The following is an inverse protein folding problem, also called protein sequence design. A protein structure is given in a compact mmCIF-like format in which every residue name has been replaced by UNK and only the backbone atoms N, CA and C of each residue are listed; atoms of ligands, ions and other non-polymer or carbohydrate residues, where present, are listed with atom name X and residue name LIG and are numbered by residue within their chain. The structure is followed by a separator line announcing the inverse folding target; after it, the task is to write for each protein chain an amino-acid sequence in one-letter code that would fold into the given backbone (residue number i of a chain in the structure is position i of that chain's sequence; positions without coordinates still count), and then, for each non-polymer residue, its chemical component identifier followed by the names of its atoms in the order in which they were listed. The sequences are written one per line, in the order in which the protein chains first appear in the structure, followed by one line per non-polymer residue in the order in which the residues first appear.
data_IF_679330738177
#
_entry.id   IF_679330738177
#
_cell.length_a   1.000
_cell.length_b   1.000
_cell.length_c   1.000
_cell.angle_alpha   90.00
_cell.angle_beta   90.00
_cell.angle_gamma   90.00
#
_symmetry.space_group_name_H-M   'P 1'
#
loop_
_entity.id
_entity.type
_entity.pdbx_description
1 polymer ?
#
# COMPACT_ATOMS: atom_id res chain seq x y z
N UNK A 1 -24.84 -42.93 5.95
CA UNK A 1 -23.75 -42.82 5.86
C UNK A 1 -23.56 -41.79 4.99
N UNK A 2 -22.31 -41.35 5.18
CA UNK A 2 -21.53 -40.33 4.38
C UNK A 2 -21.72 -38.58 4.66
N UNK A 3 -20.41 -38.13 4.96
CA UNK A 3 -20.01 -37.31 5.31
C UNK A 3 -20.17 -35.61 5.63
N UNK A 4 -20.05 -35.49 7.12
CA UNK A 4 -19.91 -34.36 7.20
C UNK A 4 -18.19 -33.84 7.73
N UNK A 5 -17.47 -33.11 6.61
CA UNK A 5 -16.22 -32.65 7.07
C UNK A 5 -16.60 -31.31 7.96
N UNK A 6 -15.53 -31.52 8.71
CA UNK A 6 -15.01 -30.70 10.24
C UNK A 6 -14.08 -29.88 9.89
N UNK A 7 -14.66 -29.06 8.94
CA UNK A 7 -12.96 -28.04 8.57
C UNK A 7 -13.17 -27.00 9.68
N UNK A 8 -11.95 -27.29 10.32
CA UNK A 8 -11.51 -26.16 11.60
C UNK A 8 -10.52 -24.59 10.49
N UNK A 9 -11.18 -24.12 10.74
CA UNK A 9 -10.48 -22.76 10.15
C UNK A 9 -9.36 -22.38 10.61
N UNK A 10 -8.07 -22.09 10.98
CA UNK A 10 -7.36 -21.56 11.90
C UNK A 10 -7.03 -20.19 11.85
N UNK A 11 -6.94 -19.51 12.89
CA UNK A 11 -6.46 -18.17 13.27
C UNK A 11 -5.43 -17.46 13.33
N UNK A 12 -4.64 -17.93 12.36
CA UNK A 12 -3.29 -17.86 12.48
C UNK A 12 -2.87 -16.53 11.39
N UNK A 13 -3.07 -15.80 10.45
CA UNK A 13 -2.99 -14.71 9.89
C UNK A 13 -2.89 -13.20 10.53
N UNK A 14 -2.98 -12.96 12.16
CA UNK A 14 -3.10 -11.64 12.28
C UNK A 14 -2.16 -11.46 13.25
N UNK A 15 -1.05 -12.42 13.75
CA UNK A 15 -0.11 -12.41 14.85
C UNK A 15 0.96 -11.88 14.19
N UNK A 16 1.50 -11.83 12.84
CA UNK A 16 2.72 -11.82 12.42
C UNK A 16 2.78 -10.76 11.71
N UNK A 17 1.64 -9.95 11.65
CA UNK A 17 1.46 -8.17 10.95
C UNK A 17 1.81 -7.43 12.50
N UNK A 18 2.22 -7.60 13.20
CA UNK A 18 2.64 -6.88 14.27
C UNK A 18 3.53 -7.48 14.93
N UNK A 19 4.53 -7.98 15.21
CA UNK A 19 5.18 -8.29 15.74
C UNK A 19 6.82 -7.54 14.73
N UNK A 20 6.93 -7.21 13.42
CA UNK A 20 7.52 -7.00 12.33
C UNK A 20 7.34 -5.80 12.81
N UNK A 21 6.52 -4.63 13.50
CA UNK A 21 6.65 -3.22 13.27
C UNK A 21 7.90 -2.90 14.75
N UNK A 22 7.39 -3.80 16.18
CA UNK A 22 8.08 -4.02 17.23
C UNK A 22 9.45 -3.90 17.31
N UNK A 23 9.94 -5.11 16.39
CA UNK A 23 11.44 -5.35 16.73
C UNK A 23 12.11 -4.51 15.56
N UNK A 24 11.48 -3.68 14.76
CA UNK A 24 12.20 -2.85 14.10
C UNK A 24 12.85 -1.52 14.75
N UNK A 25 11.83 -1.53 15.87
CA UNK A 25 12.19 0.19 16.66
C UNK A 25 13.13 -0.32 17.88
N UNK A 26 12.79 -1.55 18.41
CA UNK A 26 14.10 -1.75 19.62
C UNK A 26 15.45 -1.71 18.80
N UNK A 27 16.03 -2.04 17.29
CA UNK A 27 17.31 -2.45 17.14
C UNK A 27 17.78 -0.62 16.54
N UNK A 28 16.47 -0.03 15.97
CA UNK A 28 16.99 1.26 16.04
C UNK A 28 17.02 2.25 17.39
N UNK A 29 16.31 1.91 18.03
CA UNK A 29 16.80 2.48 19.71
C UNK A 29 18.04 2.01 20.04
N UNK A 30 18.64 0.75 20.07
CA UNK A 30 19.70 0.37 20.35
C UNK A 30 21.04 1.13 19.73
N UNK A 31 20.75 1.06 18.23
CA UNK A 31 21.68 2.07 17.57
C UNK A 31 21.96 3.26 17.77
N UNK A 32 21.02 4.11 18.22
CA UNK A 32 20.58 5.31 18.25
C UNK A 32 21.31 5.57 19.76
N UNK A 33 21.37 4.87 21.12
CA UNK A 33 21.91 4.31 22.39
C UNK A 33 23.23 4.33 22.17
N UNK A 34 23.72 3.69 20.98
CA UNK A 34 25.10 3.60 21.35
C UNK A 34 25.96 5.26 20.15
N UNK A 35 25.54 5.50 19.48
CA UNK A 35 25.69 6.69 18.56
C UNK A 35 25.19 7.88 19.69
N UNK A 36 24.71 8.02 20.80
CA UNK A 36 24.91 8.70 21.74
C UNK A 36 25.84 8.85 22.64
N UNK A 37 26.43 7.30 22.62
CA UNK A 37 27.34 6.91 23.61
C UNK A 37 28.88 8.09 23.31
N UNK A 38 29.07 7.94 21.65
CA UNK A 38 30.18 8.69 21.87
C UNK A 38 30.00 9.75 21.14
N UNK A 39 30.49 10.96 21.93
CA UNK A 39 30.41 12.21 22.56
C UNK A 39 30.54 13.02 20.96
N UNK A 40 30.05 12.90 19.68
CA UNK A 40 30.47 13.37 18.41
C UNK A 40 29.59 13.98 17.36
N UNK A 41 28.19 12.99 18.02
CA UNK A 41 26.92 13.24 17.06
C UNK A 41 25.72 14.33 18.51
N UNK A 42 25.42 15.62 17.51
CA UNK A 42 24.78 16.65 17.92
C UNK A 42 22.94 16.30 18.46
N UNK A 43 22.38 16.47 18.97
CA UNK A 43 20.90 16.34 19.56
C UNK A 43 20.18 15.70 17.96
N UNK A 44 20.14 14.19 17.77
CA UNK A 44 19.05 13.97 17.12
C UNK A 44 17.67 13.79 17.71
N UNK A 45 16.45 14.13 18.09
CA UNK A 45 15.08 14.15 18.17
C UNK A 45 13.93 13.20 17.06
N UNK A 46 13.48 12.09 17.95
CA UNK A 46 12.92 11.19 17.14
C UNK A 46 11.32 11.40 17.12
N UNK A 47 10.58 11.60 16.31
CA UNK A 47 9.10 11.77 17.03
C UNK A 47 8.48 10.55 16.89
N UNK A 48 7.92 10.16 18.21
CA UNK A 48 7.15 8.98 18.24
C UNK A 48 5.45 9.26 17.69
N UNK A 49 4.97 8.68 17.06
CA UNK A 49 3.80 8.91 16.27
C UNK A 49 2.95 7.09 16.71
N UNK A 50 2.23 7.15 18.48
CA UNK A 50 1.21 6.08 18.41
C UNK A 50 0.06 6.33 17.81
N UNK A 51 0.02 4.93 16.86
CA UNK A 51 -1.17 4.76 16.22
C UNK A 51 -1.97 3.81 17.30
N UNK A 52 -2.70 3.97 17.88
CA UNK A 52 -3.71 3.23 18.68
C UNK A 52 -5.84 2.89 17.70
N UNK A 53 -5.19 1.57 17.48
CA UNK A 53 -6.46 1.15 16.92
C UNK A 53 -7.11 -0.35 17.94
N UNK A 54 -8.12 -0.19 18.57
CA UNK A 54 -9.06 -0.89 19.14
C UNK A 54 -10.45 -0.22 19.29
N UNK A 55 -11.22 -0.90 18.46
CA UNK A 55 -13.04 -1.17 18.82
C UNK A 55 -13.63 -2.07 18.22
N UNK A 56 -13.73 -3.46 19.02
CA UNK A 56 -14.89 -4.60 18.74
C UNK A 56 -15.82 -3.66 18.42
N UNK A 57 -17.22 -4.09 17.95
CA UNK A 57 -18.28 -3.69 17.36
C UNK A 57 -19.21 -5.25 17.21
N UNK A 58 -20.00 -5.36 18.37
CA UNK A 58 -20.81 -6.48 18.43
C UNK A 58 -22.13 -6.00 17.61
N UNK A 59 -22.27 -6.40 16.36
CA UNK A 59 -23.81 -6.40 15.93
C UNK A 59 -24.61 -7.21 15.88
N UNK A 60 -25.89 -6.97 16.61
CA UNK A 60 -26.79 -7.65 16.91
C UNK A 60 -27.96 -8.10 15.60
N UNK A 61 -27.87 -9.33 14.71
CA UNK A 61 -27.86 -8.97 13.99
C UNK A 61 -29.39 -10.23 13.90
N UNK A 62 -30.78 -9.78 14.27
CA UNK A 62 -31.69 -10.21 14.80
C UNK A 62 -31.93 -10.04 13.28
N UNK A 63 -31.90 -11.73 12.56
CA UNK A 63 -32.73 -12.23 11.46
C UNK A 63 -33.19 -11.82 10.47
N UNK A 64 -32.91 -10.88 9.56
CA UNK A 64 -33.68 -10.27 8.51
C UNK A 64 -33.44 -11.25 7.22
N UNK A 65 -33.96 -12.21 6.81
CA UNK A 65 -34.08 -12.53 5.33
C UNK A 65 -34.33 -11.71 4.56
N UNK A 66 -33.61 -11.47 3.81
CA UNK A 66 -33.44 -10.79 2.53
C UNK A 66 -33.93 -11.79 1.28
N UNK A 67 -34.78 -11.67 0.84
CA UNK A 67 -35.41 -13.11 0.10
C UNK A 67 -34.65 -12.46 -1.02
N UNK A 68 -33.52 -13.79 -1.82
CA UNK A 68 -32.68 -13.66 -2.54
C UNK A 68 -33.70 -12.36 -3.93
N UNK A 69 -33.73 -11.80 -4.46
CA UNK A 69 -33.55 -10.79 -5.10
C UNK A 69 -32.98 -11.19 -6.18
N UNK A 70 -32.80 -11.81 -6.75
CA UNK A 70 -31.59 -12.15 -8.20
C UNK A 70 -31.28 -10.70 -8.39
N UNK A 71 -30.13 -10.61 -8.83
CA UNK A 71 -29.06 -8.99 -8.78
C UNK A 71 -29.80 -8.54 -10.42
N UNK A 72 -30.75 -9.13 -11.12
CA UNK A 72 -31.32 -8.67 -12.12
C UNK A 72 -32.42 -7.49 -11.51
N UNK A 73 -33.26 -8.43 -10.83
CA UNK A 73 -34.36 -7.97 -9.90
C UNK A 73 -34.26 -6.44 -9.28
N UNK A 74 -33.29 -6.37 -8.50
CA UNK A 74 -32.37 -5.58 -7.91
C UNK A 74 -32.16 -4.21 -8.43
N UNK A 75 -31.55 -4.71 -9.95
CA UNK A 75 -31.50 -3.34 -10.78
C UNK A 75 -32.62 -2.70 -11.00
N UNK A 76 -33.43 -3.36 -11.69
CA UNK A 76 -35.05 -2.70 -12.47
C UNK A 76 -35.37 -2.04 -10.97
N UNK A 77 -35.56 -2.56 -9.61
CA UNK A 77 -35.92 -1.55 -8.40
C UNK A 77 -35.34 -0.42 -8.40
N UNK A 78 -33.98 -0.13 -8.63
CA UNK A 78 -33.21 1.20 -8.82
C UNK A 78 -33.85 1.81 -9.94
N UNK A 79 -33.65 1.07 -11.00
CA UNK A 79 -34.22 1.78 -11.82
C UNK A 79 -35.49 2.25 -11.62
N UNK A 80 -36.62 2.05 -11.29
CA UNK A 80 -37.85 2.52 -11.16
C UNK A 80 -37.97 3.07 -10.26
N UNK A 81 -37.01 3.13 -9.04
CA UNK A 81 -37.21 4.05 -7.95
C UNK A 81 -36.13 5.47 -8.16
N UNK A 82 -35.11 5.25 -9.45
CA UNK A 82 -34.94 6.61 -9.87
C UNK A 82 -35.88 7.53 -10.83
N UNK A 83 -35.61 8.60 -10.52
CA UNK A 83 -36.64 10.19 -11.48
C UNK A 83 -35.53 10.08 -12.39
N UNK A 84 -34.72 9.40 -12.74
CA UNK A 84 -33.52 9.91 -14.16
C UNK A 84 -34.05 8.87 -15.43
N UNK A 85 -34.26 8.93 -16.24
CA UNK A 85 -34.84 8.08 -17.35
C UNK A 85 -33.86 7.54 -17.60
N UNK A 86 -34.18 6.21 -17.84
CA UNK A 86 -33.07 5.20 -18.39
C UNK A 86 -33.29 4.98 -19.86
N UNK A 87 -31.89 5.09 -20.27
CA UNK A 87 -31.77 5.13 -21.99
C UNK A 87 -31.55 3.36 -22.20
N UNK A 88 -32.50 3.37 -23.61
CA UNK A 88 -31.48 2.16 -24.12
C UNK A 88 -30.54 1.78 -24.67
N UNK A 89 -30.06 0.67 -24.12
CA UNK A 89 -28.46 0.05 -24.13
C UNK A 89 -28.12 -0.63 -25.60
N UNK A 90 -29.27 -0.80 -26.46
CA UNK A 90 -29.32 -0.91 -27.62
C UNK A 90 -28.60 0.44 -28.09
N UNK A 91 -29.39 1.36 -28.65
CA UNK A 91 -29.55 2.37 -29.14
C UNK A 91 -28.21 3.27 -28.83
N UNK A 92 -27.70 3.32 -27.12
CA UNK A 92 -26.37 3.62 -26.16
C UNK A 92 -25.41 2.99 -27.49
N UNK A 93 -25.18 1.90 -27.61
CA UNK A 93 -24.33 1.19 -28.43
C UNK A 93 -24.00 1.55 -29.56
N UNK A 94 -25.09 2.42 -30.58
CA UNK A 94 -24.95 3.00 -31.66
C UNK A 94 -25.14 4.42 -31.69
N UNK A 95 -24.76 4.93 -30.35
CA UNK A 95 -24.64 6.35 -30.41
C UNK A 95 -25.55 7.46 -30.54
N UNK A 96 -26.94 6.54 -30.21
CA UNK A 96 -28.46 7.03 -30.50
C UNK A 96 -28.95 7.45 -28.70
N UNK A 97 -29.22 8.35 -28.02
CA UNK A 97 -29.38 8.53 -27.02
C UNK A 97 -30.98 8.48 -26.65
N UNK A 98 -31.59 7.26 -26.79
CA UNK A 98 -33.51 6.94 -26.40
C UNK A 98 -33.49 6.85 -25.87
N UNK A 99 -34.78 7.18 -24.60
CA UNK A 99 -35.52 6.60 -23.21
C UNK A 99 -35.60 5.19 -23.53
N UNK A 100 -35.63 4.28 -22.81
CA UNK A 100 -35.94 2.83 -22.87
C UNK A 100 -37.32 2.69 -21.82
N UNK A 101 -38.48 2.16 -22.61
CA UNK A 101 -39.63 2.13 -22.17
C UNK A 101 -40.02 0.43 -21.22
N UNK A 102 -39.10 -0.49 -21.75
CA UNK A 102 -38.95 -1.61 -21.27
C UNK A 102 -37.75 -2.28 -21.04
N UNK A 103 -37.64 -2.80 -20.10
CA UNK A 103 -36.90 -3.32 -19.53
C UNK A 103 -36.49 -5.22 -19.34
N UNK A 104 -35.21 -5.80 -20.21
CA UNK A 104 -35.33 -6.90 -20.63
C UNK A 104 -34.37 -7.56 -19.42
N UNK A 105 -35.17 -8.25 -18.51
CA UNK A 105 -34.58 -9.47 -17.10
C UNK A 105 -33.09 -10.38 -17.73
N UNK A 106 -33.69 -10.62 -19.21
CA UNK A 106 -31.99 -11.92 -19.34
C UNK A 106 -30.57 -10.78 -19.35
N UNK A 107 -30.94 -9.80 -20.17
CA UNK A 107 -29.60 -9.03 -20.25
C UNK A 107 -29.62 -7.88 -19.68
N UNK A 108 -30.42 -7.89 -18.60
CA UNK A 108 -30.40 -6.49 -17.80
C UNK A 108 -30.29 -5.02 -17.80
N UNK A 109 -30.79 -4.91 -19.24
CA UNK A 109 -30.64 -3.28 -20.14
C UNK A 109 -32.34 -2.99 -20.43
N UNK A 110 -31.79 -1.50 -20.26
CA UNK A 110 -33.57 -0.88 -21.28
C UNK A 110 -33.84 -0.81 -22.89
N UNK A 111 -34.40 -1.04 -23.21
CA UNK A 111 -34.83 -1.06 -24.15
C UNK A 111 -36.07 0.05 -25.06
N UNK A 112 -36.01 0.91 -25.43
CA UNK A 112 -37.31 1.81 -26.43
C UNK A 112 -37.99 0.42 -27.07
N UNK A 113 -39.17 1.35 -27.49
CA UNK A 113 -40.04 0.26 -28.19
C UNK A 113 -39.74 -0.35 -29.21
N UNK A 114 -38.96 0.37 -30.61
CA UNK A 114 -38.00 0.06 -31.25
C UNK A 114 -36.92 -1.39 -31.18
N UNK A 115 -36.33 -0.85 -30.52
CA UNK A 115 -35.25 -2.04 -29.71
C UNK A 115 -35.96 -3.12 -29.31
N UNK A 116 -36.96 -3.47 -28.26
CA UNK A 116 -38.05 -4.39 -27.71
C UNK A 116 -38.69 -4.63 -28.73
N UNK A 117 -39.40 -4.51 -29.47
CA UNK A 117 -39.71 -5.37 -31.12
C UNK A 117 -38.81 -5.77 -31.65
N UNK A 118 -37.78 -5.38 -31.81
CA UNK A 118 -36.66 -6.01 -32.63
C UNK A 118 -36.03 -7.51 -31.43
N UNK A 119 -36.22 -7.36 -30.17
CA UNK A 119 -35.77 -7.90 -29.21
C UNK A 119 -36.66 -9.07 -29.02
N UNK A 120 -37.83 -9.06 -29.14
CA UNK A 120 -38.93 -9.96 -29.53
C UNK A 120 -39.17 -10.83 -30.33
N UNK A 121 -38.55 -10.30 -32.14
CA UNK A 121 -39.11 -11.38 -33.23
C UNK A 121 -37.65 -12.04 -33.24
N UNK A 122 -36.53 -11.53 -32.58
CA UNK A 122 -35.27 -12.24 -32.92
C UNK A 122 -35.38 -13.44 -32.37
N UNK A 123 -34.99 -14.33 -32.82
CA UNK A 123 -35.22 -16.15 -32.36
C UNK A 123 -34.60 -16.28 -30.87
N UNK A 124 -33.05 -15.91 -30.79
CA UNK A 124 -32.37 -15.62 -29.07
C UNK A 124 -32.86 -15.00 -28.64
N UNK A 125 -33.60 -14.08 -28.44
CA UNK A 125 -34.31 -13.30 -27.39
C UNK A 125 -35.44 -13.30 -27.23
N UNK A 126 -36.62 -13.86 -28.06
CA UNK A 126 -37.87 -13.83 -28.10
C UNK A 126 -38.48 -14.21 -27.00
N UNK A 127 -37.72 -14.97 -26.39
CA UNK A 127 -38.20 -15.93 -24.88
C UNK A 127 -37.85 -14.97 -24.01
N UNK A 128 -37.43 -14.10 -24.04
CA UNK A 128 -37.10 -13.33 -23.11
C UNK A 128 -37.84 -12.43 -21.93
N UNK A 129 -37.90 -12.48 -20.76
CA UNK A 129 -38.95 -11.52 -20.02
C UNK A 129 -39.01 -10.30 -20.05
N UNK A 130 -39.71 -9.48 -20.30
CA UNK A 130 -39.28 -8.13 -20.06
C UNK A 130 -40.73 -7.42 -19.75
N UNK A 131 -40.59 -6.00 -18.67
CA UNK A 131 -41.43 -5.22 -18.58
C UNK A 131 -41.16 -4.30 -18.55
N UNK A 132 -42.52 -3.45 -18.38
CA UNK A 132 -42.16 -1.67 -18.87
C UNK A 132 -41.75 -1.34 -17.62
N UNK A 133 -40.97 -0.15 -17.70
CA UNK A 133 -40.15 0.76 -16.51
C UNK A 133 -40.63 1.47 -15.70
N UNK A 134 -42.42 2.24 -16.61
CA UNK A 134 -42.84 3.23 -16.27
C UNK A 134 -44.11 2.52 -15.91
N UNK A 135 -44.25 1.04 -15.06
CA UNK A 135 -45.54 0.85 -14.86
C UNK A 135 -45.65 1.09 -13.52
N UNK A 136 -47.14 1.91 -13.32
CA UNK A 136 -48.11 2.50 -11.90
C UNK A 136 -48.30 1.11 -11.28
N UNK A 137 -48.00 -0.20 -11.45
CA UNK A 137 -48.45 -1.10 -10.74
C UNK A 137 -47.34 -1.69 -10.12
N UNK A 138 -47.67 -2.06 -8.51
CA UNK A 138 -47.10 -1.74 -7.53
C UNK A 138 -45.53 -3.17 -7.98
N UNK A 139 -44.72 -2.88 -7.73
CA UNK A 139 -43.31 -3.97 -7.10
C UNK A 139 -43.67 -5.19 -6.95
N UNK A 140 -44.75 -5.29 -6.01
CA UNK A 140 -45.46 -6.82 -6.17
C UNK A 140 -45.74 -7.48 -7.80
N UNK A 141 -45.87 -7.06 -8.97
CA UNK A 141 -46.13 -7.88 -10.12
C UNK A 141 -44.60 -8.50 -10.53
N UNK A 142 -43.54 -7.87 -9.61
CA UNK A 142 -42.45 -8.93 -9.92
C UNK A 142 -41.83 -9.90 -9.22
N UNK A 143 -43.06 -10.20 -8.33
CA UNK A 143 -42.84 -11.66 -7.96
C UNK A 143 -43.70 -12.28 -7.55
N UNK A 144 -43.34 -13.56 -8.34
CA UNK A 144 -44.27 -14.81 -8.76
C UNK A 144 -45.88 -14.96 -8.12
N UNK A 145 -47.03 -14.49 -8.75
CA UNK A 145 -48.15 -14.74 -7.91
C UNK A 145 -48.59 -16.19 -8.56
N UNK A 146 -47.95 -17.03 -9.11
CA UNK A 146 -48.18 -18.84 -9.27
C UNK A 146 -46.61 -19.01 -9.01
N UNK A 147 -47.50 -20.46 -8.75
CA UNK A 147 -46.65 -21.89 -7.95
C UNK A 147 -45.85 -22.19 -9.04
N UNK A 148 -44.44 -22.48 -9.15
CA UNK A 148 -43.89 -22.44 -10.23
C UNK A 148 -43.90 -24.45 -10.72
N UNK A 149 -44.46 -25.13 -9.57
CA UNK A 149 -44.87 -26.31 -9.75
C UNK A 149 -46.51 -26.95 -10.35
N UNK A 150 -47.14 -25.94 -9.87
CA UNK A 150 -48.92 -26.11 -10.08
C UNK A 150 -49.69 -25.38 -10.69
N UNK A 151 -48.82 -23.91 -11.40
CA UNK A 151 -49.49 -22.93 -11.95
C UNK A 151 -50.93 -22.47 -11.41
N UNK A 152 -51.01 -22.62 -9.72
CA UNK A 152 -52.36 -22.02 -9.11
C UNK A 152 -51.38 -20.62 -8.35
N UNK A 153 -52.39 -19.94 -8.05
CA UNK A 153 -51.70 -18.63 -7.09
C UNK A 153 -51.48 -19.03 -5.87
N UNK A 154 -50.01 -18.51 -5.64
CA UNK A 154 -49.75 -18.52 -4.11
C UNK A 154 -50.63 -17.70 -2.76
N UNK A 155 -51.87 -18.58 -2.16
CA UNK A 155 -51.86 -18.03 -1.37
C UNK A 155 -52.08 -18.12 0.09
N UNK A 156 -51.04 -18.75 0.18
CA UNK A 156 -50.08 -19.68 1.64
C UNK A 156 -48.79 -19.07 1.88
N UNK A 157 -48.83 -19.21 2.81
CA UNK A 157 -46.78 -19.04 3.70
C UNK A 157 -46.62 -19.64 4.25
N UNK A 158 -45.14 -20.84 4.01
CA UNK A 158 -45.24 -22.00 4.87
C UNK A 158 -43.78 -20.81 6.20
N UNK A 159 -44.06 -20.48 7.27
CA UNK A 159 -42.90 -20.56 8.10
C UNK A 159 -41.76 -21.16 8.52
N UNK A 160 -42.01 -22.75 8.45
CA UNK A 160 -41.34 -23.34 8.58
C UNK A 160 -40.47 -23.60 7.54
N UNK A 161 -40.50 -23.11 6.40
CA UNK A 161 -39.35 -23.58 5.18
C UNK A 161 -39.33 -21.88 4.42
N UNK A 162 -39.73 -20.67 5.24
CA UNK A 162 -39.92 -18.96 4.67
C UNK A 162 -40.38 -19.03 3.36
N UNK A 163 -41.44 -19.94 2.71
CA UNK A 163 -42.00 -20.04 1.42
C UNK A 163 -43.13 -19.46 1.26
N UNK A 164 -43.42 -18.89 -0.25
CA UNK A 164 -44.76 -19.24 -0.12
C UNK A 164 -45.30 -20.31 -0.97
N UNK A 165 -46.41 -20.71 -0.94
CA UNK A 165 -47.46 -22.12 -1.24
C UNK A 165 -48.97 -21.25 -2.18
N UNK A 166 -49.13 -22.75 -2.96
CA UNK A 166 -50.46 -23.00 -3.58
C UNK A 166 -50.99 -24.33 -2.30
N UNK A 167 -52.17 -24.33 -2.54
CA UNK A 167 -52.85 -24.95 -2.01
C UNK A 167 -52.62 -26.68 -2.41
N UNK A 168 -52.33 -26.95 -3.54
CA UNK A 168 -51.65 -28.16 -3.80
C UNK A 168 -50.12 -28.31 -2.99
N UNK A 169 -49.28 -27.26 -3.32
CA UNK A 169 -48.17 -27.00 -2.22
C UNK A 169 -48.10 -27.95 -0.58
N UNK A 170 -49.69 -27.33 -0.32
CA UNK A 170 -49.90 -27.42 1.04
C UNK A 170 -50.21 -28.67 1.23
N UNK A 171 -50.83 -29.10 0.45
CA UNK A 171 -51.17 -30.68 0.77
C UNK A 171 -50.38 -31.79 0.58
N UNK A 172 -49.56 -31.34 -0.38
CA UNK A 172 -48.46 -32.62 -0.80
C UNK A 172 -47.25 -32.49 -0.07
N UNK A 173 -46.76 -30.93 0.57
CA UNK A 173 -45.52 -30.97 0.61
C UNK A 173 -45.30 -30.41 2.22
N UNK A 174 -45.85 -29.56 2.39
CA UNK A 174 -46.08 -28.77 3.56
C UNK A 174 -47.46 -28.97 4.56
N UNK A 175 -47.70 -30.38 4.35
CA UNK A 175 -49.38 -30.48 5.47
C UNK A 175 -49.10 -30.71 6.75
N UNK A 176 -47.45 -31.28 6.89
CA UNK A 176 -46.64 -31.24 8.23
C UNK A 176 -46.04 -29.80 9.17
N UNK A 177 -46.09 -28.92 8.13
CA UNK A 177 -45.48 -27.76 8.58
C UNK A 177 -46.36 -27.12 9.79
N UNK A 178 -46.34 -26.68 10.36
CA UNK A 178 -46.94 -26.14 11.47
C UNK A 178 -47.42 -24.56 11.65
N UNK A 179 -48.35 -23.63 11.66
CA UNK A 179 -48.46 -22.62 11.68
C UNK A 179 -48.77 -21.65 9.96
N UNK A 180 -49.16 -22.69 9.30
CA UNK A 180 -49.14 -21.94 8.13
C UNK A 180 -50.90 -20.83 7.83
N UNK A 181 -49.47 -19.87 7.75
CA UNK A 181 -50.83 -18.70 7.79
C UNK A 181 -50.89 -17.79 5.87
N UNK A 182 -51.88 -17.12 5.77
CA UNK A 182 -52.90 -16.83 4.46
C UNK A 182 -51.22 -16.09 3.99
N UNK A 183 -51.24 -15.75 3.22
CA UNK A 183 -49.78 -15.10 2.15
C UNK A 183 -50.11 -12.90 2.67
N UNK A 184 -51.95 -13.08 2.58
CA UNK A 184 -52.24 -11.36 2.58
C UNK A 184 -51.73 -11.47 4.36
N UNK A 185 -52.61 -12.13 4.93
CA UNK A 185 -52.53 -11.69 6.51
C UNK A 185 -50.92 -11.32 7.20
N UNK A 186 -49.98 -12.21 6.26
CA UNK A 186 -48.42 -12.11 6.62
C UNK A 186 -47.85 -10.53 6.10
N UNK A 187 -48.68 -10.35 4.90
CA UNK A 187 -48.21 -8.89 4.41
C UNK A 187 -48.59 -7.80 4.79
N UNK A 188 -49.97 -7.88 5.05
CA UNK A 188 -50.75 -7.08 6.20
C UNK A 188 -49.82 -6.40 7.43
N UNK A 189 -50.04 -7.67 8.10
CA UNK A 189 -49.22 -7.91 9.55
C UNK A 189 -47.59 -7.37 9.58
N UNK A 190 -47.15 -7.72 8.32
CA UNK A 190 -45.56 -7.54 8.07
C UNK A 190 -45.46 -6.00 8.19
N UNK A 191 -44.63 -5.47 8.95
CA UNK A 191 -43.38 -4.15 9.17
C UNK A 191 -42.22 -4.00 8.49
N UNK A 192 -42.63 -4.83 7.02
CA UNK A 192 -41.46 -4.50 6.66
C UNK A 192 -40.97 -3.37 6.05
N UNK A 193 -42.08 -2.27 5.72
CA UNK A 193 -41.17 -0.76 5.36
C UNK A 193 -40.54 -0.17 6.70
N UNK A 194 -40.37 -0.81 7.65
CA UNK A 194 -39.94 -0.36 8.77
C UNK A 194 -38.35 -1.18 9.39
N UNK A 195 -38.67 -2.37 8.84
CA UNK A 195 -37.34 -3.36 8.69
C UNK A 195 -36.55 -3.19 7.52
N UNK A 196 -36.77 -2.42 6.00
CA UNK A 196 -36.06 -2.16 4.91
C UNK A 196 -35.74 -1.27 5.64
N UNK A 197 -36.31 0.17 6.37
CA UNK A 197 -35.85 1.53 6.54
C UNK A 197 -34.67 1.26 7.54
N UNK A 198 -34.78 0.60 8.58
CA UNK A 198 -33.56 0.28 9.88
C UNK A 198 -32.29 -0.30 8.53
N UNK A 199 -32.75 -1.55 8.27
CA UNK A 199 -31.48 -1.98 7.38
C UNK A 199 -30.75 -1.50 6.79
N UNK A 200 -32.06 -0.41 6.02
CA UNK A 200 -30.96 0.53 4.96
C UNK A 200 -30.07 1.46 5.52
N UNK A 201 -30.54 2.19 7.03
CA UNK A 201 -30.00 2.99 7.98
C UNK A 201 -28.70 2.49 8.36
N UNK A 202 -28.39 0.98 8.82
CA UNK A 202 -27.44 0.21 9.25
C UNK A 202 -26.28 -0.28 8.14
N UNK A 203 -26.91 -0.30 6.90
CA UNK A 203 -26.35 -0.37 5.75
C UNK A 203 -25.62 0.64 4.97
N UNK A 204 -26.24 1.66 5.54
CA UNK A 204 -25.78 3.34 4.94
C UNK A 204 -24.30 3.65 6.14
N UNK A 205 -24.71 3.57 7.08
CA UNK A 205 -24.06 3.58 8.67
C UNK A 205 -22.48 2.99 7.90
N UNK A 206 -22.53 1.75 7.88
CA UNK A 206 -21.12 1.16 7.26
C UNK A 206 -20.88 1.14 6.44
N UNK A 207 -21.46 1.44 5.51
CA UNK A 207 -20.69 2.35 4.25
C UNK A 207 -19.93 3.62 4.65
N UNK A 208 -20.37 4.51 5.34
CA UNK A 208 -20.01 5.64 5.90
C UNK A 208 -18.88 5.73 6.52
N UNK A 209 -18.72 4.48 7.36
CA UNK A 209 -17.88 3.87 8.29
C UNK A 209 -16.33 3.25 7.48
N UNK A 210 -17.00 2.50 6.45
CA UNK A 210 -15.79 1.92 5.65
C UNK A 210 -15.13 2.58 4.77
N UNK A 211 -15.95 4.15 4.20
CA UNK A 211 -15.25 4.96 3.42
C UNK A 211 -14.27 5.85 4.78
N UNK A 212 -14.98 5.99 5.68
CA UNK A 212 -13.72 7.08 6.54
C UNK A 212 -12.67 6.02 6.70
N UNK A 213 -12.60 4.83 7.30
CA UNK A 213 -11.61 3.88 7.40
C UNK A 213 -10.90 3.86 6.26
N UNK A 214 -11.18 3.36 4.87
CA UNK A 214 -10.32 3.76 4.07
C UNK A 214 -9.51 4.92 3.76
N UNK A 215 -10.56 5.90 3.86
CA UNK A 215 -9.88 7.67 3.64
C UNK A 215 -8.54 8.06 4.47
N UNK A 216 -9.03 7.17 5.96
CA UNK A 216 -7.77 7.38 7.33
C UNK A 216 -6.37 6.85 6.72
N UNK A 217 -6.54 5.17 5.93
CA UNK A 217 -5.34 4.49 5.69
C UNK A 217 -4.64 5.20 4.52
N UNK A 218 -5.45 5.89 3.25
CA UNK A 218 -4.80 6.27 1.89
C UNK A 218 -4.00 7.89 2.73
N UNK A 219 -4.28 8.15 3.94
CA UNK A 219 -3.83 9.71 4.63
C UNK A 219 -2.45 9.07 5.15
N UNK A 220 -2.64 8.14 5.62
CA UNK A 220 -1.23 7.16 6.41
C UNK A 220 -0.01 7.01 5.45
N UNK A 221 -0.93 6.77 4.60
CA UNK A 221 0.06 6.17 3.38
C UNK A 221 0.67 6.96 2.73
N UNK A 222 -0.02 8.16 2.52
CA UNK A 222 0.23 9.27 1.95
C UNK A 222 1.79 10.12 3.24
N UNK A 223 1.48 10.51 4.32
CA UNK A 223 1.88 10.94 4.89
C UNK A 223 3.94 9.83 5.43
N UNK A 224 3.15 8.40 5.32
CA UNK A 224 4.67 7.45 5.09
C UNK A 224 5.47 7.81 4.27
N UNK A 225 4.77 8.01 2.75
CA UNK A 225 5.41 7.97 1.81
C UNK A 225 6.26 9.65 1.78
N UNK A 226 5.90 10.75 2.18
CA UNK A 226 6.46 11.98 2.57
C UNK A 226 7.64 11.55 3.82
N UNK A 227 7.35 10.93 4.53
CA UNK A 227 8.58 10.94 5.70
C UNK A 227 9.60 9.71 5.15
N UNK A 228 9.06 8.93 4.63
CA UNK A 228 10.43 8.12 3.80
C UNK A 228 11.19 8.90 2.81
N UNK A 229 10.32 9.34 1.85
CA UNK A 229 11.90 10.90 1.47
C UNK A 229 12.16 11.79 1.93
N UNK A 230 11.56 12.03 3.17
CA UNK A 230 12.38 13.30 4.20
C UNK A 230 14.10 11.94 4.70
N UNK A 231 13.39 10.97 4.73
CA UNK A 231 14.47 10.05 5.51
C UNK A 231 15.77 9.82 4.38
N UNK A 232 15.30 9.57 2.70
CA UNK A 232 15.97 9.44 2.01
C UNK A 232 17.43 10.30 1.77
N UNK A 233 16.55 11.77 1.89
CA UNK A 233 17.29 13.22 1.40
C UNK A 233 18.03 13.35 2.82
N UNK A 234 17.50 13.01 3.99
CA UNK A 234 18.90 13.39 5.15
C UNK A 234 19.72 12.33 5.61
N UNK A 235 19.17 11.09 4.93
CA UNK A 235 20.52 9.70 5.17
C UNK A 235 21.57 10.52 3.10
N UNK A 236 21.17 10.83 2.41
CA UNK A 236 22.02 11.69 1.14
C UNK A 236 22.88 12.68 1.91
N UNK A 237 22.16 13.69 2.96
CA UNK A 237 22.76 14.95 3.26
C UNK A 237 24.08 14.41 4.34
N UNK A 238 23.49 13.70 5.75
CA UNK A 238 24.61 13.23 6.09
C UNK A 238 25.73 12.39 5.37
N UNK A 239 25.23 11.49 4.44
CA UNK A 239 26.78 11.40 3.60
C UNK A 239 27.94 12.18 2.74
N UNK A 240 26.89 12.94 2.53
CA UNK A 240 28.13 14.36 1.75
C UNK A 240 28.98 15.14 2.96
N UNK A 241 28.15 15.22 4.08
CA UNK A 241 28.66 16.25 4.99
C UNK A 241 29.79 15.07 5.60
N UNK A 242 29.64 13.65 5.98
CA UNK A 242 30.52 12.84 6.25
C UNK A 242 32.12 13.19 5.26
N UNK A 243 31.57 12.50 3.58
CA UNK A 243 32.47 12.75 3.18
C UNK A 243 33.25 13.97 2.56
N UNK A 244 32.23 15.31 2.87
CA UNK A 244 33.64 16.30 2.74
C UNK A 244 34.16 16.37 3.79
N UNK A 245 33.69 16.15 4.88
CA UNK A 245 35.16 16.32 6.37
C UNK A 245 36.21 15.41 6.04
N UNK A 246 35.60 14.06 5.94
CA UNK A 246 36.82 13.31 5.27
C UNK A 246 37.84 13.82 4.47
N UNK A 247 37.84 14.35 3.65
CA UNK A 247 38.12 15.34 2.72
C UNK A 247 39.04 16.59 2.79
N UNK A 248 38.32 16.89 3.69
CA UNK A 248 39.24 18.40 4.50
C UNK A 248 40.06 17.88 5.61
N UNK A 249 40.20 16.91 6.38
CA UNK A 249 40.87 15.83 7.24
C UNK A 249 42.32 15.94 6.33
N UNK A 250 42.01 14.72 5.14
CA UNK A 250 42.99 14.38 4.21
C UNK A 250 43.82 15.64 3.67
N UNK A 251 43.24 16.34 3.41
CA UNK A 251 43.68 17.96 2.79
C UNK A 251 44.91 18.40 4.08
N UNK A 252 44.29 18.61 5.16
CA UNK A 252 44.85 18.91 6.40
C UNK A 252 46.27 18.20 6.63
N UNK A 253 45.96 16.91 6.50
CA UNK A 253 47.09 15.92 6.81
C UNK A 253 48.20 16.22 5.76
N UNK A 254 47.73 16.06 4.17
CA UNK A 254 49.00 16.09 3.24
C UNK A 254 49.38 17.94 3.26
N UNK A 255 48.83 18.85 3.77
CA UNK A 255 49.94 19.74 4.10
C UNK A 255 50.67 19.77 5.26
N UNK A 256 49.80 19.31 6.34
CA UNK A 256 51.23 18.91 7.21
C UNK A 256 52.33 18.09 7.19
N UNK A 257 52.36 17.21 6.29
CA UNK A 257 53.30 15.99 5.94
C UNK A 257 53.86 17.07 4.67
N UNK A 258 53.49 17.84 3.94
CA UNK A 258 54.32 18.14 2.98
C UNK A 258 55.37 19.69 3.52
N UNK A 259 54.36 20.16 5.03
CA UNK A 259 55.28 21.18 5.89
C UNK A 259 56.81 20.52 6.37
N UNK A 260 56.08 19.33 6.69
CA UNK A 260 57.37 18.71 7.52
C UNK A 260 58.30 17.79 6.70
N UNK A 261 58.19 17.76 5.57
CA UNK A 261 59.01 17.33 4.09
C UNK A 261 60.23 18.29 4.28
N UNK A 262 58.92 19.61 3.86
CA UNK A 262 60.28 20.54 3.10
C UNK A 262 60.96 21.19 4.04
N UNK A 263 60.69 21.20 5.72
CA UNK A 263 61.87 21.56 6.55
C UNK A 263 62.94 20.79 6.78
N UNK A 264 62.60 19.38 6.32
CA UNK A 264 63.79 18.31 7.05
C UNK A 264 64.35 18.41 5.34
N UNK A 265 63.94 18.51 4.46
CA UNK A 265 64.42 18.35 3.19
C UNK A 265 65.14 19.62 3.21
N UNK A 266 64.71 20.78 3.45
CA UNK A 266 65.61 21.85 3.78
C UNK A 266 67.16 21.83 4.98
N UNK A 267 66.89 21.01 5.63
CA UNK A 267 67.65 21.01 6.75
C UNK A 267 69.26 19.73 6.09
N UNK A 268 68.46 18.81 5.38
CA UNK A 268 69.28 18.51 4.47
C UNK A 268 70.36 18.79 3.50
N UNK A 269 69.53 19.88 2.62
CA UNK A 269 70.02 20.21 1.96
C UNK A 269 70.94 21.36 2.40
N UNK A 270 70.98 22.05 3.68
CA UNK A 270 72.17 23.43 4.20
C UNK A 270 73.25 22.07 4.93
N UNK A 271 72.58 20.83 5.45
CA UNK A 271 73.70 19.72 5.92
C UNK A 271 74.83 19.69 4.39
N UNK A 272 74.14 19.19 3.37
CA UNK A 272 75.44 18.57 2.00
C UNK A 272 75.89 19.79 1.92
N UNK A 273 75.39 21.75 1.23
CA UNK A 273 76.36 22.52 1.34
C UNK A 273 77.39 23.12 2.20
N UNK A 274 77.13 22.75 3.63
CA UNK A 274 78.43 22.46 4.69
C UNK A 274 79.16 21.46 4.55
N UNK A 275 78.82 20.28 4.17
CA UNK A 275 79.53 19.30 3.84
C UNK A 275 80.72 19.42 2.66
N UNK A 276 79.69 20.24 1.74
CA UNK A 276 80.75 20.40 0.25
C UNK A 276 81.56 21.31 0.57
N UNK A 277 81.44 22.22 1.31
CA UNK A 277 82.44 23.40 1.72
C UNK A 277 83.69 22.96 2.25
N UNK A 278 83.19 21.97 3.16
CA UNK A 278 84.39 21.50 4.47
C UNK A 278 85.52 20.82 3.24
N UNK A 279 84.41 19.57 2.36
CA UNK A 279 85.39 19.04 1.42
C UNK A 279 85.99 19.91 0.67
N UNK A 280 85.78 20.99 0.32
CA UNK A 280 86.59 22.09 -0.85
C UNK A 280 87.94 22.42 0.13
N UNK A 281 87.39 23.14 1.11
CA UNK A 281 88.67 22.89 2.28
C UNK A 281 89.47 22.09 2.64
N UNK A 282 89.34 20.98 2.40
CA UNK A 282 89.94 19.60 2.82
C UNK A 282 91.19 19.06 1.69
N UNK A 283 90.66 19.49 0.41
CA UNK A 283 91.07 19.54 -0.44
C UNK A 283 92.25 20.77 -0.88
N UNK A 284 91.85 21.86 -0.07
CA UNK A 284 93.00 22.87 -0.20
C UNK A 284 94.25 22.69 0.81
N UNK A 285 94.19 22.26 1.63
CA UNK A 285 95.08 21.93 3.13
C UNK A 285 95.51 20.94 2.07
N UNK A 286 95.04 19.51 1.25
CA UNK A 286 95.77 18.56 0.87
C UNK A 286 96.86 19.15 0.07
N UNK A 287 96.27 19.87 -0.68
CA UNK A 287 97.47 20.72 -2.08
C UNK A 287 98.51 21.60 -1.40
N UNK A 288 98.45 22.25 -0.29
CA UNK A 288 99.36 22.81 0.58
C UNK A 288 100.24 22.04 1.23
N UNK A 289 99.68 20.57 2.00
CA UNK A 289 100.00 19.96 2.25
C UNK A 289 101.26 19.18 1.66
N UNK A 290 101.05 18.80 -0.11
CA UNK A 290 101.53 18.20 -1.20
C UNK A 290 102.73 18.99 -1.50
N UNK A 291 102.56 20.35 -1.53
CA UNK A 291 103.26 21.77 -2.29
C UNK A 291 104.40 21.36 -0.93
N UNK A 292 104.23 21.56 0.46
CA UNK A 292 105.22 21.79 1.33
C UNK A 292 106.19 20.14 1.37
N UNK A 293 105.77 18.75 1.27
CA UNK A 293 106.06 17.77 1.52
C UNK A 293 107.52 17.62 0.06
N UNK A 294 106.63 18.59 -1.06
CA UNK A 294 107.84 17.99 -2.50
C UNK A 294 108.90 19.04 -1.77
N UNK A 295 108.52 20.31 -1.69
CA UNK A 295 109.56 21.01 -0.67
C UNK A 295 110.61 21.03 0.23
N UNK A 296 109.98 20.36 1.03
CA UNK A 296 110.94 19.21 1.75
C UNK A 296 111.75 18.45 1.42
N UNK A 297 111.51 17.79 0.86
CA UNK A 297 112.48 16.74 -0.06
C UNK A 297 112.93 17.36 -0.82
N UNK A 298 113.06 18.17 -1.56
CA UNK A 298 113.86 18.98 -2.25
C UNK A 298 114.70 19.00 -1.07
N UNK A 299 114.84 19.99 0.05
CA UNK A 299 115.72 20.27 0.87
C UNK A 299 116.97 19.75 1.15
N UNK A 300 115.62 18.67 2.04
CA UNK A 300 116.64 17.18 2.38
C UNK A 300 117.42 16.46 1.14
N UNK A 301 117.30 16.84 0.13
CA UNK A 301 118.41 16.28 -0.96
C UNK A 301 119.74 17.35 -1.12
N UNK A 302 119.01 18.62 -0.89
CA UNK A 302 120.07 19.43 -0.91
C UNK A 302 121.07 19.39 0.40
N UNK A 303 120.79 19.65 1.11
CA UNK A 303 121.72 19.14 2.22
C UNK A 303 122.65 17.80 2.65
N UNK A 304 121.81 16.43 2.09
CA UNK A 304 122.56 15.34 1.75
C UNK A 304 123.97 15.39 0.76
N UNK A 305 123.53 16.51 -0.11
CA UNK A 305 124.77 16.13 -1.35
C UNK A 305 126.00 17.18 -0.83
N UNK A 306 125.41 18.25 0.24
CA UNK A 306 126.38 19.01 1.16
C UNK A 306 126.95 18.28 1.96
N UNK A 307 126.75 17.43 2.61
CA UNK A 307 127.67 16.37 3.79
C UNK A 307 128.51 15.54 4.01
N UNK A 308 129.18 15.53 2.41
CA UNK A 308 129.85 15.14 1.67
C UNK A 308 131.07 15.71 1.60
#
# INVERSE_FOLDING_TARGET
MVHQCRNVVENDAIAIEVDINIKQNEEIEKIIKELKSEKSFGKVEVGRTKIAMNRKISLNMNRIHIVDLEGNKLKLLKVMASSKPVHCGTCQRRKVNTTADIWCYNYDEGLCTSCSGQHKRFKPTSNHKTTAIKSDKPLIDCFKTECDKHNQQLKLYCPSHLTPCCDECFSTHHLKCTGIKSLASVVEKSKIEKSIHYVGKDINSIFLFFNKMANEKYRNIKKGEQQHKIIKESLSKIRKEINQHLNQLEKKLYKEADTVWDVEKSKLTCLIIEIEEKKKTLKEIQDDLHTVTVHTSKLQSFLGIHQI
#
